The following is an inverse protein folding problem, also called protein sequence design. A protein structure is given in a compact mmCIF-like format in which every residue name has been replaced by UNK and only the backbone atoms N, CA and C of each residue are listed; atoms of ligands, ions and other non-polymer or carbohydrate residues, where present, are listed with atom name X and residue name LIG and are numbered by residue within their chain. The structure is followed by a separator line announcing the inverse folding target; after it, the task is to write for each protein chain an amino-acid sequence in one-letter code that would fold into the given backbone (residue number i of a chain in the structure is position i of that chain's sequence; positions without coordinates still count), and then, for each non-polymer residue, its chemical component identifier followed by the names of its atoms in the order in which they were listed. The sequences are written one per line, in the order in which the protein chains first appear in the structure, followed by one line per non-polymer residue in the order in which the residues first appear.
data_IF_911895903637
#
_entry.id   IF_911895903637
#
_cell.length_a   1.000
_cell.length_b   1.000
_cell.length_c   1.000
_cell.angle_alpha   90.00
_cell.angle_beta   90.00
_cell.angle_gamma   90.00
#
_symmetry.space_group_name_H-M   'P 1'
#
loop_
_entity.id
_entity.type
_entity.pdbx_description
1 polymer ?
#
# COMPACT_ATOMS: atom_id res chain seq x y z
N UNK A 1 11.74 3.45 -16.06
CA UNK A 1 10.22 4.10 -16.23
C UNK A 1 9.27 2.66 -16.28
N UNK A 2 9.70 1.31 -15.98
CA UNK A 2 9.02 0.07 -16.24
C UNK A 2 8.21 -0.56 -15.57
N UNK A 3 8.89 -0.25 -14.18
CA UNK A 3 8.23 -1.25 -13.14
C UNK A 3 7.30 -0.33 -11.78
N UNK A 4 7.48 1.31 -12.47
CA UNK A 4 6.59 1.69 -11.64
C UNK A 4 5.02 2.38 -12.06
N UNK A 5 5.01 1.95 -13.72
CA UNK A 5 4.22 1.68 -14.51
C UNK A 5 3.28 0.54 -14.47
N UNK A 6 3.94 -0.55 -13.79
CA UNK A 6 3.60 -1.79 -14.07
C UNK A 6 2.89 -2.14 -12.63
N UNK A 7 3.14 -1.30 -11.70
CA UNK A 7 2.40 -0.75 -10.14
C UNK A 7 1.27 0.29 -10.39
N UNK A 8 1.35 1.14 -10.78
CA UNK A 8 0.61 1.55 -11.39
C UNK A 8 -0.83 1.56 -11.94
N UNK A 9 -0.27 0.76 -13.08
CA UNK A 9 -1.45 -0.09 -13.70
C UNK A 9 -2.04 -1.46 -12.99
N UNK A 10 -1.46 -1.42 -12.21
CA UNK A 10 -2.03 -3.01 -11.06
C UNK A 10 -2.92 -2.10 -10.13
N UNK A 11 -2.76 -0.73 -9.55
CA UNK A 11 -4.04 -0.04 -8.95
C UNK A 11 -4.75 0.51 -9.78
N UNK A 12 -4.16 1.09 -11.04
CA UNK A 12 -5.40 1.96 -11.90
C UNK A 12 -6.83 0.84 -12.86
N UNK A 13 -6.14 -0.53 -12.49
CA UNK A 13 -6.91 -1.49 -13.41
C UNK A 13 -8.63 -1.71 -12.11
N UNK A 14 -8.47 -1.41 -11.22
CA UNK A 14 -9.33 -1.62 -10.02
C UNK A 14 -9.80 -0.43 -9.47
N UNK A 15 -9.68 1.02 -10.07
CA UNK A 15 -10.61 2.15 -8.98
C UNK A 15 -10.80 3.20 -10.28
N UNK A 16 -12.12 3.70 -10.55
CA UNK A 16 -12.64 4.74 -10.79
C UNK A 16 -11.47 5.85 -9.74
N UNK A 17 -11.58 7.15 -10.44
CA UNK A 17 -10.69 7.79 -9.61
C UNK A 17 -12.19 9.14 -9.39
N UNK A 18 -12.08 8.79 -8.17
CA UNK A 18 -12.97 9.85 -7.27
C UNK A 18 -11.35 10.95 -6.81
N UNK A 19 -11.18 12.32 -7.31
CA UNK A 19 -10.49 13.10 -7.45
C UNK A 19 -10.75 14.05 -5.86
N UNK A 20 -10.26 13.32 -4.89
CA UNK A 20 -9.95 14.44 -3.45
C UNK A 20 -9.37 13.52 -2.47
N UNK A 21 -8.33 14.79 -2.20
CA UNK A 21 -7.53 14.37 -0.45
C UNK A 21 -8.11 13.24 0.33
N UNK A 22 -8.46 12.50 0.38
CA UNK A 22 -9.72 11.71 1.06
C UNK A 22 -9.02 12.78 2.95
N UNK A 23 -9.55 12.66 3.70
CA UNK A 23 -9.67 12.50 5.14
C UNK A 23 -9.22 11.84 5.97
N UNK A 24 -8.88 10.32 5.28
CA UNK A 24 -8.70 9.11 5.29
C UNK A 24 -7.74 8.62 4.38
N UNK A 25 -6.36 8.26 4.67
CA UNK A 25 -5.34 7.75 3.78
C UNK A 25 -4.66 7.07 4.41
N UNK A 26 -4.48 6.02 4.04
CA UNK A 26 -5.54 4.65 2.72
C UNK A 26 -6.30 3.77 3.41
N UNK A 27 -7.06 3.34 3.34
CA UNK A 27 -8.08 2.17 3.71
C UNK A 27 -7.57 1.16 4.55
N UNK A 28 -6.75 0.74 4.40
CA UNK A 28 -5.92 -0.71 4.76
C UNK A 28 -4.95 0.03 6.32
N UNK A 29 -4.78 -1.26 7.22
CA UNK A 29 -3.92 -0.75 8.29
C UNK A 29 -2.64 -1.73 7.88
N UNK A 30 -1.08 -0.82 7.86
CA UNK A 30 -0.33 -1.93 7.79
C UNK A 30 0.19 -2.26 9.20
N UNK A 31 0.57 -3.41 9.00
CA UNK A 31 1.43 -4.13 9.99
C UNK A 31 2.88 -4.68 9.95
N UNK A 32 3.89 -4.72 10.64
CA UNK A 32 5.29 -4.74 10.57
C UNK A 32 5.30 -5.93 10.18
N UNK A 33 4.53 -6.94 10.24
CA UNK A 33 4.96 -8.54 9.35
C UNK A 33 4.88 -8.70 8.37
N UNK A 34 3.64 -8.00 7.61
CA UNK A 34 2.99 -7.44 6.36
C UNK A 34 4.09 -6.63 5.51
N UNK A 35 4.36 -5.78 6.13
CA UNK A 35 5.70 -4.66 5.54
C UNK A 35 6.75 -5.18 5.22
N UNK A 36 7.54 -6.01 6.19
CA UNK A 36 8.53 -7.24 6.25
C UNK A 36 8.28 -8.45 5.37
N UNK A 37 7.47 -8.77 4.92
CA UNK A 37 6.60 -9.76 4.20
C UNK A 37 6.90 -9.16 2.66
N UNK A 38 6.51 -8.23 2.62
CA UNK A 38 6.22 -7.23 1.12
C UNK A 38 7.93 -6.87 0.85
N UNK A 39 8.64 -5.97 1.90
CA UNK A 39 10.19 -6.23 1.66
C UNK A 39 10.83 -7.32 0.94
N UNK A 40 10.33 -8.52 1.50
CA UNK A 40 11.35 -9.46 1.21
C UNK A 40 10.91 -10.01 0.00
N UNK A 41 9.51 -9.86 -0.38
CA UNK A 41 9.19 -10.40 -1.73
C UNK A 41 8.91 -9.95 -2.77
N UNK A 42 9.19 -8.29 -2.55
CA UNK A 42 9.34 -7.13 -3.53
C UNK A 42 10.25 -7.77 -4.86
N UNK A 43 11.65 -7.92 -4.35
CA UNK A 43 12.68 -7.98 -5.41
C UNK A 43 12.42 -9.28 -6.20
N UNK A 44 11.66 -10.30 -5.80
CA UNK A 44 11.27 -11.49 -6.42
C UNK A 44 10.05 -11.63 -7.19
N UNK A 45 9.22 -10.51 -7.15
CA UNK A 45 8.20 -9.80 -7.31
C UNK A 45 9.29 -9.24 -8.88
N UNK A 46 9.79 -8.05 -8.57
CA UNK A 46 9.86 -6.98 -9.97
C UNK A 46 11.06 -8.04 -10.59
N UNK A 47 11.83 -8.92 -10.57
CA UNK A 47 12.84 -10.46 -11.04
C UNK A 47 11.97 -10.37 -11.94
N UNK A 48 10.46 -11.23 -11.49
CA UNK A 48 9.58 -12.18 -12.67
C UNK A 48 9.02 -11.59 -13.61
N UNK A 49 8.95 -10.27 -12.86
CA UNK A 49 7.86 -9.02 -14.19
C UNK A 49 9.09 -9.15 -15.19
N UNK A 50 10.14 -8.67 -14.58
CA UNK A 50 11.53 -8.44 -15.84
C UNK A 50 11.55 -9.21 -16.17
N UNK A 51 11.37 -11.03 -16.16
CA UNK A 51 11.69 -12.02 -16.78
C UNK A 51 10.38 -12.54 -17.78
N UNK A 52 9.38 -12.16 -17.44
CA UNK A 52 7.98 -12.38 -18.24
C UNK A 52 7.78 -11.60 -19.38
N UNK A 53 8.22 -10.35 -19.05
CA UNK A 53 8.69 -9.41 -20.40
C UNK A 53 9.38 -9.32 -21.26
N UNK A 54 10.47 -10.64 -21.20
CA UNK A 54 11.18 -10.74 -21.80
C UNK A 54 11.08 -11.92 -22.70
N UNK A 55 9.92 -12.58 -22.21
CA UNK A 55 9.56 -14.00 -23.16
C UNK A 55 9.26 -13.56 -24.37
N UNK A 56 9.14 -14.76 -25.59
CA UNK A 56 9.26 -14.69 -26.66
C UNK A 56 7.58 -14.08 -26.94
N UNK A 57 6.54 -14.71 -26.21
CA UNK A 57 5.39 -15.03 -26.85
C UNK A 57 4.94 -13.21 -26.65
N UNK A 58 5.78 -12.25 -25.68
CA UNK A 58 5.23 -11.02 -25.27
C UNK A 58 5.83 -10.64 -26.51
N UNK A 59 6.57 -10.79 -26.99
CA UNK A 59 7.11 -9.84 -28.82
C UNK A 59 6.13 -10.28 -29.59
N UNK A 60 5.17 -11.64 -29.52
CA UNK A 60 3.92 -11.07 -30.63
C UNK A 60 3.03 -10.30 -30.15
N UNK A 61 3.02 -9.76 -29.04
CA UNK A 61 1.97 -8.64 -28.52
C UNK A 61 1.94 -7.04 -29.54
N UNK A 62 1.45 -6.88 -31.25
CA UNK A 62 1.99 -5.83 -31.48
C UNK A 62 0.14 -5.30 -31.33
N UNK A 63 0.35 -4.63 -31.00
CA UNK A 63 -0.60 -3.61 -30.82
C UNK A 63 -0.39 -1.88 -29.80
N UNK A 64 -1.22 -1.13 -30.00
CA UNK A 64 -1.42 0.42 -29.36
C UNK A 64 -1.80 -0.20 -27.51
N UNK A 65 -1.99 -1.55 -27.77
CA UNK A 65 -2.71 -1.94 -26.10
C UNK A 65 -1.25 -3.13 -25.05
N UNK A 66 -0.26 -3.01 -25.69
CA UNK A 66 0.69 -4.08 -25.64
C UNK A 66 1.27 -4.32 -24.02
N UNK A 67 1.15 -2.99 -23.49
CA UNK A 67 1.38 -2.86 -21.95
C UNK A 67 0.00 -3.72 -21.46
N UNK A 68 -1.31 -3.23 -21.61
CA UNK A 68 -2.14 -3.79 -21.01
C UNK A 68 -2.59 -5.31 -20.98
N UNK A 69 -2.33 -5.40 -22.53
CA UNK A 69 -1.90 -7.83 -22.78
C UNK A 69 -1.14 -8.20 -21.98
N UNK A 70 0.21 -7.00 -21.35
CA UNK A 70 1.16 -7.94 -21.00
C UNK A 70 1.13 -8.11 -19.07
N UNK A 71 -0.18 -6.89 -19.08
CA UNK A 71 -0.07 -7.05 -17.59
C UNK A 71 -1.30 -7.82 -16.68
N UNK A 72 -2.51 -7.49 -17.75
CA UNK A 72 -2.95 -8.66 -17.42
C UNK A 72 -2.67 -10.20 -17.85
N UNK A 73 -1.47 -10.34 -18.17
CA UNK A 73 -1.09 -11.77 -18.60
C UNK A 73 -0.30 -12.09 -17.11
N UNK A 74 0.31 -11.38 -16.72
CA UNK A 74 0.85 -11.18 -15.78
C UNK A 74 0.01 -11.37 -14.15
N UNK A 75 -0.76 -10.85 -14.33
CA UNK A 75 -1.95 -10.88 -13.08
C UNK A 75 -2.43 -12.35 -13.25
N UNK A 76 -2.68 -12.50 -14.50
CA UNK A 76 -3.68 -14.05 -14.40
C UNK A 76 -1.72 -15.03 -14.02
N UNK A 77 -1.08 -14.44 -14.26
CA UNK A 77 0.00 -15.50 -13.80
C UNK A 77 -0.14 -16.60 -12.19
N UNK A 78 0.10 -17.98 -12.75
CA UNK A 78 0.03 -18.72 -11.60
C UNK A 78 1.51 -18.39 -10.69
N UNK A 79 2.53 -18.10 -11.56
CA UNK A 79 3.91 -17.80 -10.55
C UNK A 79 3.39 -16.50 -10.01
N UNK A 80 2.94 -15.52 -10.20
CA UNK A 80 2.80 -14.42 -9.42
C UNK A 80 1.74 -14.73 -8.60
N UNK A 81 0.84 -15.11 -8.83
CA UNK A 81 -0.11 -15.42 -7.62
C UNK A 81 0.14 -16.65 -6.76
N UNK A 82 1.39 -17.44 -6.99
CA UNK A 82 2.06 -17.98 -5.76
C UNK A 82 2.90 -17.61 -4.74
N UNK A 83 3.93 -16.55 -5.66
CA UNK A 83 4.67 -15.60 -4.88
C UNK A 83 3.82 -14.65 -3.72
N UNK A 84 2.80 -14.30 -4.11
CA UNK A 84 1.82 -13.48 -3.27
C UNK A 84 1.21 -14.25 -2.06
N UNK A 85 1.24 -15.25 -2.94
CA UNK A 85 0.19 -16.43 -1.53
C UNK A 85 1.43 -16.21 -0.32
N UNK A 86 2.57 -16.78 -0.94
CA UNK A 86 3.49 -16.63 0.34
C UNK A 86 4.15 -15.66 0.87
N UNK A 87 3.47 -14.16 0.34
CA UNK A 87 3.89 -12.97 1.05
C UNK A 87 2.54 -12.77 1.93
N UNK A 88 1.76 -13.36 2.47
CA UNK A 88 0.70 -13.45 2.75
C UNK A 88 -0.86 -12.16 2.10
N UNK A 89 -0.29 -12.41 0.39
CA UNK A 89 -1.42 -11.47 -0.06
C UNK A 89 -2.42 -12.84 -0.64
N UNK A 90 -3.80 -12.54 -0.52
CA UNK A 90 -4.76 -13.55 -0.91
C UNK A 90 -4.70 -13.14 -2.79
N UNK A 91 -5.16 -12.07 -2.91
CA UNK A 91 -4.95 -11.37 -4.69
C UNK A 91 -3.83 -10.49 -4.74
N UNK A 92 -3.54 -10.63 -6.39
CA UNK A 92 -3.15 -9.61 -6.81
C UNK A 92 -3.34 -7.77 -6.55
N UNK A 93 -4.41 -8.10 -6.51
CA UNK A 93 -5.31 -6.90 -5.93
C UNK A 93 -4.86 -6.31 -4.29
N UNK A 94 -4.76 -7.24 -3.48
CA UNK A 94 -4.81 -7.17 -2.07
C UNK A 94 -2.87 -6.39 -2.15
N UNK A 95 -1.94 -6.87 -3.00
CA UNK A 95 -0.97 -6.52 -3.26
C UNK A 95 -0.80 -5.05 -3.88
N UNK A 96 -1.78 -5.01 -5.13
CA UNK A 96 -1.44 -3.61 -5.17
C UNK A 96 -1.97 -2.37 -4.44
N UNK A 97 -3.02 -2.73 -3.81
CA UNK A 97 -3.70 -1.33 -2.70
C UNK A 97 -2.71 -1.55 -1.88
N UNK A 98 -1.44 -2.51 -0.84
CA UNK A 98 -0.81 -2.44 -0.10
C UNK A 98 0.29 -2.06 -0.77
N UNK A 99 0.71 -2.00 -1.86
CA UNK A 99 1.75 -1.41 -2.80
C UNK A 99 1.91 0.42 -3.07
N UNK A 100 0.23 0.59 -3.48
CA UNK A 100 -0.42 2.06 -3.59
C UNK A 100 0.02 2.52 -2.26
N UNK A 101 -0.50 2.34 -1.41
CA UNK A 101 -0.41 2.69 0.08
C UNK A 101 1.11 3.09 0.62
N UNK A 102 2.02 2.31 0.29
CA UNK A 102 3.26 2.12 1.12
C UNK A 102 4.07 3.25 -0.21
N UNK A 103 3.98 3.12 -1.33
CA UNK A 103 4.38 4.33 -2.22
C UNK A 103 3.77 5.65 -2.00
N UNK A 104 2.25 5.94 -1.88
CA UNK A 104 2.29 6.87 -1.57
C UNK A 104 2.72 7.90 0.18
N UNK A 105 2.90 6.82 0.78
CA UNK A 105 3.59 7.02 2.24
C UNK A 105 5.03 7.55 1.81
N UNK A 106 5.68 6.62 1.44
CA UNK A 106 7.05 6.80 1.18
C UNK A 106 7.22 8.11 0.03
N UNK A 107 6.22 8.33 -0.84
CA UNK A 107 6.80 9.76 -1.80
C UNK A 107 6.21 10.96 -0.60
N UNK A 108 5.00 11.14 0.33
CA UNK A 108 4.74 12.02 1.59
C UNK A 108 5.81 11.81 2.11
N UNK A 109 6.64 10.94 3.08
CA UNK A 109 7.90 10.81 3.80
C UNK A 109 9.08 11.87 3.08
N UNK A 110 9.19 11.56 1.77
CA UNK A 110 10.08 12.20 1.23
C UNK A 110 10.22 13.73 0.30
N UNK A 111 8.51 14.17 0.20
CA UNK A 111 8.17 14.91 0.13
C UNK A 111 8.15 16.20 0.96
N UNK A 112 7.78 15.87 2.19
CA UNK A 112 7.56 17.16 3.20
C UNK A 112 8.70 16.91 4.16
N UNK A 113 8.74 17.78 4.88
CA UNK A 113 9.74 17.76 6.36
C UNK A 113 8.77 17.24 6.95
N UNK A 114 8.24 16.30 7.18
CA UNK A 114 7.48 15.97 8.50
C UNK A 114 8.15 14.84 9.34
N UNK A 115 8.23 15.45 10.53
CA UNK A 115 8.64 14.82 11.66
C UNK A 115 8.23 13.95 11.95
N UNK A 116 8.83 12.53 11.96
CA UNK A 116 8.55 11.26 12.67
C UNK A 116 8.11 11.80 14.19
N UNK A 117 8.65 12.41 14.51
CA UNK A 117 8.54 12.46 16.35
C UNK A 117 7.06 13.33 16.28
N UNK A 118 6.60 13.72 15.49
CA UNK A 118 5.16 14.20 15.14
C UNK A 118 4.05 13.37 14.86
N UNK A 119 4.11 12.21 13.83
CA UNK A 119 3.64 11.15 14.24
C UNK A 119 3.37 10.25 15.72
N UNK A 120 4.42 10.53 16.39
CA UNK A 120 4.53 9.39 17.05
C UNK A 120 3.89 10.11 17.97
N UNK A 121 3.86 11.36 18.33
CA UNK A 121 2.95 12.08 19.69
C UNK A 121 1.54 12.12 19.14
N UNK A 122 1.16 12.45 18.06
CA UNK A 122 -0.54 12.46 17.21
C UNK A 122 -0.96 10.55 17.60
N UNK A 123 0.12 9.80 17.65
CA UNK A 123 -0.47 8.35 17.29
C UNK A 123 -0.97 8.21 18.86
N UNK A 124 0.08 8.66 19.55
CA UNK A 124 -0.12 8.43 20.96
C UNK A 124 -1.44 8.70 21.86
N UNK A 125 -1.78 10.15 21.46
CA UNK A 125 -2.94 11.15 21.66
C UNK A 125 -3.76 10.38 20.98
N UNK A 126 -4.19 10.18 19.83
CA UNK A 126 -5.12 9.22 18.97
C UNK A 126 -5.28 7.63 19.89
N UNK A 127 -4.72 7.07 19.82
CA UNK A 127 -4.31 5.67 21.10
C UNK A 127 -5.60 5.71 22.36
N UNK A 128 -4.95 7.32 23.01
CA UNK A 128 -5.63 7.45 24.48
C UNK A 128 -7.40 7.74 24.28
N UNK A 129 -7.49 9.11 23.35
CA UNK A 129 -9.03 9.47 22.70
C UNK A 129 -9.60 8.05 22.21
N UNK A 130 -9.27 7.00 21.54
CA UNK A 130 -9.75 5.97 21.15
C UNK A 130 -10.02 5.19 22.34
N UNK A 131 -9.44 4.89 23.70
CA UNK A 131 -9.80 4.00 24.71
C UNK A 131 -10.64 4.84 25.66
N UNK A 132 -10.62 5.71 25.59
CA UNK A 132 -11.60 7.24 26.02
C UNK A 132 -13.11 6.88 25.78
N UNK A 133 -13.03 7.22 24.36
CA UNK A 133 -14.36 6.83 23.37
C UNK A 133 -14.50 5.54 23.55
N UNK A 134 -14.53 4.72 23.51
CA UNK A 134 -14.58 3.49 23.68
C UNK A 134 -15.06 3.10 24.66
N UNK A 135 -14.49 3.35 26.04
CA UNK A 135 -15.24 3.72 27.31
C UNK A 135 -16.84 4.34 27.65
N UNK A 136 -17.11 5.24 26.59
CA UNK A 136 -17.89 5.90 26.79
C UNK A 136 -19.08 5.49 25.94
N UNK A 137 -18.99 4.91 24.45
CA UNK A 137 -18.99 4.10 23.95
C UNK A 137 -19.98 2.69 24.74
N UNK A 138 -19.06 1.86 25.77
CA UNK A 138 -19.68 0.91 26.34
C UNK A 138 -20.94 1.51 27.16
N UNK A 139 -20.91 2.65 27.74
CA UNK A 139 -21.87 3.25 28.52
C UNK A 139 -22.97 3.71 27.90
N UNK A 140 -22.98 4.11 26.94
CA UNK A 140 -23.88 4.34 25.98
C UNK A 140 -24.03 4.01 24.38
N UNK A 141 -24.50 2.26 24.00
CA UNK A 141 -23.92 1.73 22.95
C UNK A 141 -25.16 2.21 22.30
N UNK A 142 -26.11 2.72 22.27
CA UNK A 142 -26.99 3.52 21.15
C UNK A 142 -26.31 4.45 20.56
N UNK A 143 -25.63 5.26 21.30
CA UNK A 143 -25.23 6.75 20.58
C UNK A 143 -24.48 6.32 19.07
N UNK A 144 -25.54 6.58 18.35
CA UNK A 144 -24.31 6.49 17.00
C UNK A 144 -23.36 7.85 16.38
N UNK A 145 -23.26 9.15 17.58
CA UNK A 145 -22.18 10.05 17.07
C UNK A 145 -21.07 9.49 17.56
N UNK A 146 -21.13 9.13 18.78
CA UNK A 146 -19.97 8.35 19.45
C UNK A 146 -19.49 7.30 18.99
N UNK A 147 -19.93 6.72 18.06
CA UNK A 147 -19.76 5.22 17.10
C UNK A 147 -19.12 5.92 15.98
N UNK A 148 -19.59 7.22 15.27
CA UNK A 148 -19.10 7.99 14.00
C UNK A 148 -17.59 8.23 14.23
N UNK A 149 -17.87 9.51 15.80
CA UNK A 149 -16.19 9.76 16.12
C UNK A 149 -15.46 8.94 16.19
N UNK A 150 -15.41 7.81 16.85
CA UNK A 150 -15.14 6.50 17.02
C UNK A 150 -13.91 6.18 15.67
N UNK A 151 -14.57 5.77 14.73
CA UNK A 151 -14.65 5.64 13.24
C UNK A 151 -13.42 6.59 12.44
N UNK A 152 -13.61 8.08 13.22
CA UNK A 152 -12.94 9.19 12.03
C UNK A 152 -11.63 9.40 13.27
N UNK A 153 -11.84 8.64 14.25
CA UNK A 153 -10.37 8.69 15.31
C UNK A 153 -9.41 7.29 14.84
N UNK A 154 -10.11 6.33 14.63
CA UNK A 154 -9.24 5.20 14.59
C UNK A 154 -9.06 5.61 12.73
N UNK A 155 -9.69 6.11 12.07
CA UNK A 155 -9.41 5.94 10.66
C UNK A 155 -7.73 7.29 10.49
N UNK A 156 -7.66 8.23 11.24
CA UNK A 156 -6.59 9.08 11.48
C UNK A 156 -5.46 8.27 12.58
N UNK A 157 -5.76 7.46 13.39
CA UNK A 157 -4.71 6.80 14.21
C UNK A 157 -3.95 5.32 12.93
N UNK A 158 -4.87 4.73 12.04
CA UNK A 158 -4.26 4.26 11.03
C UNK A 158 -3.12 4.81 9.66
N UNK A 159 -3.83 6.11 9.71
CA UNK A 159 -3.13 7.33 9.00
C UNK A 159 -1.30 7.24 9.53
N UNK A 160 -1.89 7.71 10.99
CA UNK A 160 -0.31 7.67 11.82
C UNK A 160 0.70 6.44 11.48
N UNK A 161 -0.17 5.77 12.32
CA UNK A 161 0.69 4.29 12.43
C UNK A 161 0.96 3.90 10.91
N UNK A 162 0.52 4.19 9.91
CA UNK A 162 0.98 3.57 8.69
C UNK A 162 2.09 4.68 8.39
N UNK A 163 2.21 5.62 8.65
CA UNK A 163 3.59 6.85 8.44
C UNK A 163 4.83 6.05 9.57
N UNK A 164 4.53 6.09 10.30
CA UNK A 164 4.86 5.79 11.21
C UNK A 164 5.78 3.95 10.70
N UNK A 165 5.31 2.89 10.48
CA UNK A 165 5.84 1.93 9.88
C UNK A 165 6.79 2.48 8.47
N UNK A 166 5.42 2.75 7.70
CA UNK A 166 6.60 3.22 6.43
C UNK A 166 7.87 3.56 6.59
N UNK A 167 8.14 4.81 7.98
CA UNK A 167 9.51 5.37 8.24
C UNK A 167 10.57 4.50 8.42
N UNK A 168 10.08 3.45 9.13
CA UNK A 168 10.80 2.50 9.83
C UNK A 168 11.42 1.58 8.09
N UNK A 169 11.16 1.29 7.32
CA UNK A 169 11.64 0.80 6.18
C UNK A 169 12.45 1.98 5.26
N UNK A 170 12.46 3.10 5.24
CA UNK A 170 12.33 4.33 4.20
C UNK A 170 13.79 3.93 3.42
N UNK A 171 14.72 3.79 4.34
CA UNK A 171 16.43 3.12 4.02
C UNK A 171 16.00 2.43 3.02
N UNK A 172 15.38 1.04 3.66
CA UNK A 172 15.57 -0.16 2.45
C UNK A 172 14.10 0.00 1.09
N UNK A 173 13.57 1.00 1.26
CA UNK A 173 12.78 1.36 0.38
C UNK A 173 13.85 2.32 -0.54
N UNK A 174 14.54 3.29 0.36
CA UNK A 174 15.53 4.16 -0.70
C UNK A 174 16.45 3.39 -1.71
N UNK A 175 16.54 1.72 -0.89
CA UNK A 175 17.56 1.48 -1.77
C UNK A 175 16.82 0.39 -2.39
N UNK A 176 16.07 -0.03 -2.39
CA UNK A 176 15.40 -0.37 -3.70
C UNK A 176 14.90 0.40 -4.96
N UNK A 177 14.65 1.55 -4.67
CA UNK A 177 14.22 2.72 -5.43
C UNK A 177 15.50 3.07 -6.28
N UNK A 178 16.44 2.89 -5.51
CA UNK A 178 18.30 2.73 -6.23
C UNK A 178 18.68 2.11 -7.01
N UNK A 179 18.28 0.30 -6.35
CA UNK A 179 18.65 -0.51 -7.46
C UNK A 179 17.29 -0.97 -8.60
N UNK A 180 16.48 -0.41 -8.31
CA UNK A 180 15.40 0.18 -9.51
C UNK A 180 15.58 0.64 -10.19
N UNK A 181 15.87 1.46 -10.09
CA UNK A 181 16.56 2.58 -11.07
C UNK A 181 15.80 1.73 -12.72
N UNK A 182 15.33 2.15 -13.11
CA UNK A 182 13.57 3.19 -13.46
C UNK A 182 14.41 4.81 -13.93
#
# INVERSE_FOLDING_TARGET
MKYIAFLLLLASCSTEKTETIPSCLPTIRLELSNMNNYMKTLPSILDFSTIFRNQPYVDQLSDHDFNLKFYEALFDSPELSNKLKKAGFSTPADFATFHETVLDLFLFLNQEEFSIKTAEQKNLELQKEINKLQLKIAREPQNNTLKKSLSELICQEISFNNILIVSQFQKDLNNLNKNAQL
#
